data_IF_858410568503
#
_entry.id   IF_858410568503
#
_cell.length_a   1.000
_cell.length_b   1.000
_cell.length_c   1.000
_cell.angle_alpha   90.00
_cell.angle_beta   90.00
_cell.angle_gamma   90.00
#
_symmetry.space_group_name_H-M   'P 1'
#
loop_
_entity.id
_entity.type
_entity.pdbx_description
1 polymer ?
#
# COMPACT_ATOMS: atom_id res chain seq x y z
N UNK A 1 -25.85 3.28 -21.64
CA UNK A 1 -25.62 2.57 -20.43
C UNK A 1 -25.02 3.76 -19.51
N UNK A 2 -25.73 3.73 -18.28
CA UNK A 2 -24.65 5.16 -17.66
C UNK A 2 -23.22 4.06 -16.98
N UNK A 3 -22.35 4.90 -16.34
CA UNK A 3 -21.48 4.39 -15.94
C UNK A 3 -21.73 3.55 -14.26
N UNK A 4 -22.88 3.73 -13.70
CA UNK A 4 -23.17 3.06 -12.69
C UNK A 4 -23.74 2.05 -12.61
N UNK A 5 -24.59 2.08 -14.20
CA UNK A 5 -24.98 0.25 -14.66
C UNK A 5 -24.02 -0.68 -15.12
N UNK A 6 -22.75 0.41 -15.59
CA UNK A 6 -21.57 -0.41 -16.51
C UNK A 6 -20.92 -1.15 -14.69
N UNK A 7 -21.08 -0.14 -13.67
CA UNK A 7 -20.53 -0.97 -12.64
C UNK A 7 -21.44 -1.25 -11.80
N UNK A 8 -22.72 -1.45 -11.80
CA UNK A 8 -23.30 -2.56 -11.11
C UNK A 8 -23.14 -3.80 -12.24
N UNK A 9 -23.48 -3.66 -13.43
CA UNK A 9 -23.17 -5.03 -14.09
C UNK A 9 -21.41 -5.81 -13.58
N UNK A 10 -20.92 -5.13 -13.84
CA UNK A 10 -19.14 -5.67 -13.48
C UNK A 10 -18.99 -6.14 -12.14
N UNK A 11 -20.04 -5.28 -11.00
CA UNK A 11 -20.00 -5.83 -9.55
C UNK A 11 -20.68 -6.93 -9.23
N UNK A 12 -21.89 -7.94 -10.48
CA UNK A 12 -22.30 -9.00 -10.05
C UNK A 12 -21.45 -10.25 -11.15
N UNK A 13 -20.07 -9.59 -10.93
CA UNK A 13 -19.52 -10.38 -12.41
C UNK A 13 -18.94 -11.58 -11.01
N UNK A 14 -18.90 -12.55 -10.92
CA UNK A 14 -18.17 -13.79 -10.02
C UNK A 14 -16.81 -13.52 -10.32
N UNK A 15 -15.79 -13.51 -9.23
CA UNK A 15 -14.11 -13.72 -9.73
C UNK A 15 -14.00 -15.02 -10.23
N UNK A 16 -12.90 -15.22 -11.32
CA UNK A 16 -12.91 -16.35 -11.85
C UNK A 16 -11.65 -17.02 -10.38
N UNK A 17 -11.64 -18.31 -10.29
CA UNK A 17 -10.95 -19.06 -9.39
C UNK A 17 -9.46 -18.45 -9.08
N UNK A 18 -9.08 -18.02 -7.70
CA UNK A 18 -7.37 -17.92 -8.42
C UNK A 18 -6.86 -19.49 -8.51
N UNK A 19 -5.72 -19.53 -9.47
CA UNK A 19 -4.77 -20.71 -9.76
C UNK A 19 -4.21 -20.23 -8.27
N UNK A 20 -4.53 -21.17 -7.28
CA UNK A 20 -3.75 -21.24 -5.86
C UNK A 20 -2.45 -21.70 -6.19
N UNK A 21 -1.52 -21.61 -6.92
CA UNK A 21 -0.02 -21.88 -6.85
C UNK A 21 1.01 -20.54 -6.35
N UNK A 22 1.36 -21.64 -5.52
CA UNK A 22 2.71 -20.48 -4.52
C UNK A 22 3.59 -19.64 -5.78
N UNK A 23 3.69 -18.40 -5.78
CA UNK A 23 4.42 -17.95 -6.17
C UNK A 23 5.88 -18.44 -6.73
N UNK A 24 6.74 -18.08 -6.86
CA UNK A 24 7.96 -18.62 -7.03
C UNK A 24 9.38 -18.07 -5.96
N UNK A 25 10.31 -18.38 -5.65
CA UNK A 25 11.04 -17.91 -4.90
C UNK A 25 11.09 -17.72 -3.70
N UNK A 26 10.17 -18.56 -3.01
CA UNK A 26 9.86 -18.71 -1.66
C UNK A 26 11.15 -18.51 -0.89
N UNK A 27 11.50 -18.63 0.53
CA UNK A 27 12.63 -17.69 1.22
C UNK A 27 11.86 -18.88 2.43
N UNK A 28 12.93 -19.13 3.30
CA UNK A 28 12.63 -19.65 4.81
C UNK A 28 13.72 -18.85 5.51
N UNK A 29 13.37 -18.41 6.53
CA UNK A 29 13.79 -18.11 7.91
C UNK A 29 13.65 -18.91 9.28
N UNK A 30 14.18 -18.80 9.74
CA UNK A 30 14.47 -19.88 10.95
C UNK A 30 14.82 -18.51 12.52
N UNK A 31 13.97 -19.31 13.25
CA UNK A 31 13.99 -18.54 15.05
C UNK A 31 14.11 -19.83 15.63
N UNK A 32 15.48 -20.15 16.28
CA UNK A 32 14.84 -21.35 17.10
C UNK A 32 14.84 -22.76 16.09
N UNK A 33 13.72 -23.00 16.84
CA UNK A 33 13.25 -24.69 16.23
C UNK A 33 12.29 -24.36 15.22
N UNK A 34 11.46 -22.95 14.95
CA UNK A 34 10.52 -22.78 14.17
C UNK A 34 10.76 -21.99 12.78
N UNK A 35 10.36 -22.29 11.85
CA UNK A 35 10.62 -21.86 10.73
C UNK A 35 9.30 -20.92 10.20
N UNK A 36 9.60 -20.09 9.00
CA UNK A 36 8.26 -19.60 8.26
C UNK A 36 8.83 -19.95 6.95
N UNK A 37 8.13 -20.47 6.54
CA UNK A 37 8.34 -20.88 4.50
C UNK A 37 7.68 -19.63 3.96
N UNK A 38 7.93 -18.29 3.78
CA UNK A 38 7.09 -17.09 2.73
C UNK A 38 7.39 -16.80 1.57
N UNK A 39 7.10 -15.84 0.77
CA UNK A 39 7.30 -15.29 -0.72
C UNK A 39 7.91 -13.61 -0.13
N UNK A 40 9.02 -13.52 -0.33
CA UNK A 40 9.31 -12.68 0.44
C UNK A 40 9.41 -11.07 0.02
N UNK A 41 7.93 -11.31 -0.83
CA UNK A 41 7.34 -9.81 -1.49
C UNK A 41 5.60 -9.94 -0.96
N UNK A 42 5.20 -8.65 -1.51
CA UNK A 42 4.01 -8.58 -1.36
C UNK A 42 3.80 -8.43 -3.07
N UNK A 43 2.51 -8.86 -3.46
CA UNK A 43 1.54 -8.63 -5.08
C UNK A 43 0.42 -7.76 -4.80
N UNK A 44 0.05 -7.36 -5.64
CA UNK A 44 -1.79 -7.03 -6.42
C UNK A 44 -2.50 -8.15 -6.19
N UNK A 45 -2.03 -9.29 -6.37
CA UNK A 45 -2.95 -10.60 -6.88
C UNK A 45 -2.27 -11.96 -6.90
N UNK A 46 -2.61 -13.03 -7.41
CA UNK A 46 -2.00 -14.14 -7.42
C UNK A 46 -1.12 -14.45 -8.43
N UNK A 47 -0.48 -13.28 -9.21
CA UNK A 47 0.46 -14.04 -9.88
C UNK A 47 1.74 -14.72 -9.98
N UNK A 48 2.21 -13.53 -8.33
CA UNK A 48 3.66 -13.67 -8.10
C UNK A 48 4.59 -12.49 -8.15
N UNK A 49 4.05 -11.56 -9.14
CA UNK A 49 4.29 -10.29 -9.52
C UNK A 49 5.04 -9.38 -7.93
N UNK A 50 6.31 -9.44 -7.70
CA UNK A 50 7.04 -8.77 -6.78
C UNK A 50 6.13 -7.11 -6.88
N UNK A 51 5.35 -6.43 -5.57
CA UNK A 51 5.45 -4.62 -5.43
C UNK A 51 6.38 -4.21 -4.73
N UNK A 52 6.19 -4.99 -3.14
CA UNK A 52 6.69 -4.67 -1.99
C UNK A 52 7.80 -5.57 -1.61
N UNK A 53 9.27 -5.43 -1.30
CA UNK A 53 9.92 -6.29 -0.58
C UNK A 53 8.97 -6.53 1.21
N UNK A 54 9.09 -7.64 1.76
CA UNK A 54 9.01 -8.12 3.42
C UNK A 54 10.62 -7.90 3.71
N UNK A 55 10.53 -6.53 4.58
CA UNK A 55 11.47 -6.19 5.30
C UNK A 55 11.44 -6.12 6.66
N UNK A 56 9.96 -6.67 7.03
CA UNK A 56 9.89 -6.48 8.69
C UNK A 56 9.30 -8.50 9.29
N UNK A 57 9.89 -9.30 9.74
CA UNK A 57 9.10 -10.44 10.33
C UNK A 57 9.05 -10.14 11.82
N UNK A 58 7.88 -10.69 12.38
CA UNK A 58 7.72 -11.00 13.48
C UNK A 58 7.48 -12.21 14.26
N UNK A 59 7.90 -12.48 15.13
CA UNK A 59 8.02 -13.94 16.02
C UNK A 59 7.44 -13.46 17.59
N UNK A 60 6.89 -14.73 18.04
CA UNK A 60 6.45 -15.15 19.19
C UNK A 60 5.04 -14.19 19.49
N UNK A 61 4.69 -13.43 20.38
CA UNK A 61 3.41 -12.69 20.58
C UNK A 61 3.45 -11.52 19.09
N UNK A 62 3.40 -12.45 17.78
CA UNK A 62 2.92 -11.44 16.51
C UNK A 62 1.90 -11.64 16.01
N UNK A 63 0.82 -11.21 16.81
CA UNK A 63 -0.35 -10.64 16.04
C UNK A 63 -0.16 -9.24 15.76
N UNK A 64 -0.70 -9.29 14.17
CA UNK A 64 -0.79 -7.69 13.79
C UNK A 64 -1.64 -7.14 14.37
N UNK A 65 -2.57 -6.94 15.27
CA UNK A 65 -3.46 -6.36 16.46
C UNK A 65 -2.33 -5.25 16.86
N UNK A 66 -2.10 -6.48 18.09
CA UNK A 66 -1.30 -5.89 19.02
C UNK A 66 -0.15 -4.91 18.67
N UNK A 67 0.32 -5.76 17.41
CA UNK A 67 1.53 -4.64 16.81
C UNK A 67 0.77 -3.69 16.25
N UNK A 68 0.10 -3.34 15.92
CA UNK A 68 -0.24 -2.16 15.56
C UNK A 68 -1.21 -1.18 16.75
N UNK A 69 -1.80 -2.22 17.40
CA UNK A 69 -2.00 -1.36 19.02
C UNK A 69 -0.56 -0.69 19.56
N UNK A 70 0.32 -1.32 20.20
CA UNK A 70 1.54 -0.92 20.19
C UNK A 70 2.08 0.00 19.57
N UNK A 71 2.10 0.34 18.21
CA UNK A 71 2.50 1.25 17.24
C UNK A 71 1.53 2.42 17.26
N UNK A 72 0.61 2.33 17.84
CA UNK A 72 -0.47 3.82 17.69
C UNK A 72 -0.46 4.17 19.11
N UNK A 73 -0.28 3.83 20.06
CA UNK A 73 0.03 4.01 21.32
C UNK A 73 1.60 4.98 21.63
N UNK A 74 2.49 4.84 20.89
CA UNK A 74 3.32 6.19 20.34
C UNK A 74 3.06 7.32 20.16
N UNK A 75 4.17 8.31 21.37
CA UNK A 75 3.81 9.67 21.24
C UNK A 75 4.41 10.45 19.89
N UNK A 76 4.89 9.57 19.14
CA UNK A 76 5.98 10.38 17.97
C UNK A 76 7.08 10.41 18.22
N UNK A 77 7.87 11.03 19.38
CA UNK A 77 8.89 11.17 19.99
C UNK A 77 10.20 10.25 20.07
N UNK A 78 11.09 10.48 18.49
CA UNK A 78 12.19 9.90 18.04
C UNK A 78 12.94 10.40 18.19
N UNK A 79 13.43 11.66 19.00
CA UNK A 79 14.49 12.50 19.74
C UNK A 79 15.45 11.50 19.81
N UNK A 80 15.48 10.72 20.88
CA UNK A 80 16.36 10.27 21.51
C UNK A 80 17.33 9.04 20.48
N UNK A 81 16.78 8.87 19.49
CA UNK A 81 16.87 7.98 18.37
C UNK A 81 17.99 9.08 17.36
N UNK A 82 17.79 10.54 17.33
CA UNK A 82 18.75 11.23 16.32
C UNK A 82 17.51 11.66 15.20
N UNK A 83 16.31 10.95 15.36
CA UNK A 83 15.58 11.89 14.19
C UNK A 83 15.20 13.33 14.71
N UNK A 84 14.68 14.14 13.65
CA UNK A 84 14.67 14.99 13.63
C UNK A 84 12.74 15.78 14.44
N UNK A 85 12.72 16.20 15.28
CA UNK A 85 11.78 16.88 15.21
C UNK A 85 10.33 17.60 14.58
N UNK A 86 10.61 17.09 12.88
CA UNK A 86 9.65 17.53 11.76
C UNK A 86 8.90 16.38 11.62
N UNK A 87 7.98 16.75 10.51
CA UNK A 87 6.86 15.51 10.25
C UNK A 87 8.02 14.97 8.65
N UNK A 88 7.65 13.65 8.56
CA UNK A 88 6.66 12.92 9.64
C UNK A 88 7.46 12.31 10.06
N UNK A 89 8.64 12.68 10.82
CA UNK A 89 9.65 11.79 12.09
C UNK A 89 9.24 12.45 13.22
N UNK A 90 8.54 13.22 13.84
CA UNK A 90 7.80 13.43 15.13
C UNK A 90 6.32 12.96 15.12
N UNK A 91 5.63 12.47 14.06
CA UNK A 91 4.47 12.25 14.26
C UNK A 91 4.18 10.69 14.82
N UNK A 92 2.82 10.83 15.21
CA UNK A 92 2.16 9.31 15.76
C UNK A 92 1.64 8.84 14.46
N UNK A 93 1.94 7.04 14.80
CA UNK A 93 1.00 6.05 13.75
C UNK A 93 -0.43 6.59 13.53
N UNK A 94 -1.14 6.17 12.51
CA UNK A 94 -2.19 6.38 12.37
C UNK A 94 -2.75 5.15 11.13
N UNK A 95 -3.88 4.26 11.36
CA UNK A 95 -4.12 3.36 10.22
C UNK A 95 -4.10 4.45 8.67
N UNK A 96 -3.90 3.58 7.54
CA UNK A 96 -3.78 3.87 6.32
C UNK A 96 -4.15 3.89 5.54
N UNK A 97 -4.44 4.61 4.82
CA UNK A 97 -4.77 4.09 3.50
C UNK A 97 -4.38 3.95 2.21
N UNK A 98 -4.66 2.94 1.68
CA UNK A 98 -3.46 2.12 0.89
C UNK A 98 -4.73 0.68 0.05
N UNK A 99 -3.42 0.44 -1.38
CA UNK A 99 -4.13 -0.20 -2.22
C UNK A 99 -4.38 -1.78 -0.55
N UNK A 100 -4.68 -3.06 -1.37
CA UNK A 100 -5.13 -4.14 -0.91
C UNK A 100 -4.12 -5.01 -1.16
N UNK A 101 -3.37 -5.54 -0.54
CA UNK A 101 -1.92 -6.32 -1.77
C UNK A 101 -1.89 -7.77 -0.54
N UNK A 102 -1.40 -8.49 -1.18
CA UNK A 102 -1.40 -10.10 -0.99
C UNK A 102 0.05 -9.90 -0.60
N UNK A 103 -0.06 -11.48 0.38
CA UNK A 103 0.99 -12.21 0.49
C UNK A 103 1.45 -13.58 0.74
N UNK A 104 2.21 -14.43 0.81
CA UNK A 104 2.01 -16.16 0.44
C UNK A 104 2.79 -16.38 1.52
N UNK A 105 2.51 -17.63 2.20
CA UNK A 105 3.14 -18.28 3.28
C UNK A 105 2.78 -20.02 3.05
N UNK A 106 3.77 -21.16 3.14
CA UNK A 106 3.21 -22.35 2.60
C UNK A 106 1.88 -23.03 3.79
N UNK A 107 2.06 -22.48 4.85
CA UNK A 107 1.48 -22.81 5.60
C UNK A 107 0.34 -22.27 5.95
N UNK A 108 -0.12 -21.25 4.91
CA UNK A 108 -1.29 -19.82 5.08
C UNK A 108 -1.48 -19.98 3.62
N UNK A 109 -1.29 -20.11 2.49
CA UNK A 109 -1.26 -19.96 1.59
C UNK A 109 -0.99 -18.59 1.15
N UNK A 110 -2.13 -17.80 -0.06
CA UNK A 110 -2.22 -16.48 -0.06
C UNK A 110 -3.16 -15.96 0.78
N UNK A 111 -2.53 -14.58 1.30
CA UNK A 111 -3.31 -13.68 2.66
C UNK A 111 -3.52 -12.86 2.23
N UNK A 112 -3.97 -11.69 3.35
CA UNK A 112 -4.55 -10.09 3.43
C UNK A 112 -3.65 -9.47 4.11
N UNK A 113 -2.57 -8.31 2.87
CA UNK A 113 -2.30 -6.91 4.16
C UNK A 113 -3.54 -6.13 4.98
N UNK A 114 -4.15 -7.05 5.36
CA UNK A 114 -5.26 -6.20 6.40
C UNK A 114 -5.24 -5.26 7.33
N UNK A 115 -3.96 -5.02 7.94
CA UNK A 115 -3.69 -4.26 8.80
C UNK A 115 -2.48 -3.29 8.17
N UNK A 116 -2.68 -1.72 7.91
CA UNK A 116 -2.09 -0.84 7.53
C UNK A 116 -1.92 0.15 8.19
N UNK A 117 -0.50 0.96 8.46
CA UNK A 117 -0.68 1.99 8.97
C UNK A 117 0.42 3.07 8.83
N UNK A 118 0.73 3.99 8.69
CA UNK A 118 1.37 5.27 8.20
C UNK A 118 1.52 6.34 9.22
N UNK A 119 2.87 6.99 9.16
CA UNK A 119 3.31 7.78 10.11
C UNK A 119 3.61 9.10 9.33
N UNK A 120 2.87 9.98 9.49
CA UNK A 120 2.91 11.07 8.50
C UNK A 120 1.68 11.49 7.80
N UNK A 121 1.12 13.12 7.73
CA UNK A 121 0.17 12.87 6.77
C UNK A 121 -0.32 12.23 5.28
N UNK A 122 -1.34 12.09 4.29
CA UNK A 122 -1.51 11.52 3.08
C UNK A 122 -0.30 11.89 2.37
N UNK A 123 0.04 13.22 2.33
CA UNK A 123 1.17 13.69 1.67
C UNK A 123 1.99 14.73 2.56
N UNK A 124 2.84 15.37 1.79
CA UNK A 124 3.73 14.83 0.98
C UNK A 124 4.41 13.78 1.26
N UNK A 125 5.00 13.29 2.15
CA UNK A 125 5.79 12.18 2.80
C UNK A 125 5.41 11.72 3.78
N UNK A 126 5.53 10.43 3.73
CA UNK A 126 4.50 9.51 4.72
C UNK A 126 5.68 8.33 4.60
N UNK A 127 6.20 7.46 6.37
CA UNK A 127 6.23 6.45 6.18
C UNK A 127 4.70 5.62 6.22
N UNK A 128 5.50 4.21 5.83
CA UNK A 128 3.57 3.08 5.27
C UNK A 128 4.08 1.80 5.69
N UNK A 129 3.02 1.29 6.74
CA UNK A 129 3.34 -0.23 7.14
C UNK A 129 2.29 -1.43 6.79
N UNK A 130 2.34 -2.17 6.31
CA UNK A 130 1.41 -3.35 5.92
C UNK A 130 1.88 -4.54 6.71
N UNK A 131 0.57 -4.96 7.15
CA UNK A 131 0.88 -6.21 7.70
C UNK A 131 0.34 -7.90 7.09
N UNK A 132 1.00 -8.75 7.41
CA UNK A 132 0.18 -10.13 7.09
C UNK A 132 0.77 -10.73 8.05
N UNK A 133 -0.66 -11.67 8.33
CA UNK A 133 -0.54 -13.13 9.25
C UNK A 133 -0.05 -14.35 8.49
N UNK A 134 1.23 -14.57 8.86
CA UNK A 134 1.25 -16.49 8.44
C UNK A 134 1.41 -16.99 9.68
N UNK A 135 0.47 -17.93 10.34
CA UNK A 135 0.21 -18.76 11.15
C UNK A 135 0.42 -17.82 12.20
N UNK A 136 1.67 -18.45 13.07
CA UNK A 136 1.69 -17.67 14.24
C UNK A 136 2.71 -16.41 14.25
N UNK A 137 3.26 -16.24 12.96
CA UNK A 137 3.86 -15.28 12.66
C UNK A 137 2.99 -14.33 11.87
N UNK A 138 3.94 -12.86 12.57
CA UNK A 138 3.53 -11.82 11.15
C UNK A 138 4.70 -11.29 10.46
N UNK A 139 4.67 -11.26 8.87
CA UNK A 139 5.43 -10.58 7.97
C UNK A 139 5.08 -9.04 7.94
N UNK A 140 6.14 -7.89 7.65
CA UNK A 140 5.32 -6.58 6.99
C UNK A 140 6.33 -6.27 6.58
N UNK A 141 5.77 -5.11 5.37
CA UNK A 141 6.43 -4.43 4.32
C UNK A 141 6.54 -2.91 5.08
N UNK A 142 7.50 -2.04 5.09
CA UNK A 142 7.31 -0.86 5.27
C UNK A 142 8.53 -0.33 4.03
N UNK A 143 8.23 1.12 3.78
CA UNK A 143 8.30 1.55 2.88
C UNK A 143 8.13 3.39 3.54
N UNK A 144 9.10 4.21 3.10
CA UNK A 144 9.20 5.68 3.18
C UNK A 144 9.05 6.05 1.76
N UNK A 145 8.00 7.03 1.08
CA UNK A 145 7.43 7.40 0.25
C UNK A 145 6.95 8.58 -0.03
N UNK A 146 6.61 9.14 -1.08
CA UNK A 146 6.54 10.48 -0.90
C UNK A 146 4.64 10.65 -2.30
N UNK A 147 4.13 11.21 -1.89
CA UNK A 147 2.64 11.70 -2.67
C UNK A 147 2.94 11.92 -4.14
N UNK A 148 2.92 11.54 -5.47
CA UNK A 148 3.37 12.23 -6.27
C UNK A 148 2.05 13.41 -6.62
N UNK A 149 2.42 14.33 -6.75
CA UNK A 149 2.26 15.67 -6.53
C UNK A 149 0.74 15.73 -7.51
N UNK A 150 -0.70 15.99 -7.24
CA UNK A 150 -1.97 16.17 -7.67
C UNK A 150 -2.50 14.43 -7.92
N UNK A 151 -1.61 13.78 -7.60
CA UNK A 151 -2.23 11.65 -7.57
C UNK A 151 -2.57 11.46 -6.14
N UNK A 152 -3.12 10.67 -6.31
CA UNK A 152 -3.50 9.49 -5.15
C UNK A 152 -2.45 8.23 -4.77
N UNK A 153 -1.38 8.55 -5.83
CA UNK A 153 -0.67 8.09 -5.54
C UNK A 153 0.78 8.32 -4.80
N UNK A 154 1.65 7.24 -4.27
CA UNK A 154 2.83 7.17 -3.98
C UNK A 154 3.53 6.71 -4.50
N UNK A 155 5.36 6.98 -4.76
CA UNK A 155 6.47 6.89 -5.11
C UNK A 155 7.15 6.18 -4.05
N UNK A 156 7.48 5.26 -3.97
CA UNK A 156 8.39 4.73 -3.07
C UNK A 156 9.82 5.35 -2.99
N UNK A 157 10.36 5.86 -1.78
CA UNK A 157 11.74 6.49 -2.03
C UNK A 157 12.24 5.54 -1.01
N UNK A 158 12.20 4.63 -0.35
CA UNK A 158 13.31 3.79 0.28
C UNK A 158 12.61 2.55 0.92
N UNK A 159 12.45 1.60 0.91
CA UNK A 159 12.56 0.49 2.22
C UNK A 159 13.42 0.24 3.04
N UNK A 160 14.96 0.53 3.51
CA UNK A 160 15.59 0.79 3.99
C UNK A 160 15.39 2.02 5.67
N UNK A 161 15.39 2.35 4.86
CA UNK A 161 14.75 3.82 5.95
C UNK A 161 13.58 3.65 7.14
N UNK A 162 12.41 2.84 6.50
CA UNK A 162 11.27 2.60 6.94
C UNK A 162 11.63 1.98 8.17
N UNK A 163 12.35 0.57 6.86
CA UNK A 163 12.56 -0.93 8.48
C UNK A 163 13.15 -0.27 9.19
N UNK A 164 14.68 1.10 9.52
CA UNK A 164 15.18 1.42 10.62
C UNK A 164 13.86 2.35 11.45
N UNK A 165 12.87 2.99 10.93
CA UNK A 165 12.44 3.85 11.67
C UNK A 165 11.08 2.83 12.46
N UNK A 166 10.20 2.20 11.78
CA UNK A 166 9.75 0.86 12.38
C UNK A 166 10.97 0.23 13.48
N UNK A 167 11.94 -0.46 13.11
CA UNK A 167 12.76 -0.81 14.43
C UNK A 167 12.69 0.48 15.22
N UNK A 168 12.94 1.28 15.25
CA UNK A 168 13.03 2.56 16.89
C UNK A 168 11.80 2.76 17.28
N UNK A 169 10.58 2.45 16.69
CA UNK A 169 9.37 2.23 17.24
C UNK A 169 8.91 1.05 18.21
N UNK A 170 9.86 0.22 17.31
CA UNK A 170 9.65 -1.08 18.13
C UNK A 170 10.69 -1.41 19.47
N UNK A 171 11.72 -0.81 19.59
CA UNK A 171 12.26 -0.32 20.57
C UNK A 171 11.57 0.83 21.93
N UNK A 172 10.92 1.31 21.28
CA UNK A 172 10.19 2.05 22.81
C UNK A 172 8.75 1.83 22.49
N UNK A 173 8.04 0.17 21.74
CA UNK A 173 6.64 -0.53 21.92
C UNK A 173 6.27 -0.90 23.38
N UNK A 174 7.49 -1.65 24.21
CA UNK A 174 7.47 -2.07 25.13
C UNK A 174 7.08 -3.74 24.38
N UNK A 175 7.20 -4.35 23.29
CA UNK A 175 6.92 -5.80 22.77
C UNK A 175 7.91 -6.26 22.32
N UNK A 176 9.23 -5.76 22.86
CA UNK A 176 10.51 -6.86 22.35
C UNK A 176 10.31 -7.67 23.65
N UNK A 177 11.26 -8.68 23.45
CA UNK A 177 11.98 -9.46 24.35
C UNK A 177 13.34 -9.26 24.82
N UNK A 178 13.47 -8.37 25.46
CA UNK A 178 14.90 -7.79 26.00
C UNK A 178 15.84 -8.95 25.86
N UNK A 179 15.81 -10.11 26.17
CA UNK A 179 16.77 -11.37 26.08
C UNK A 179 17.28 -11.60 24.62
N UNK A 180 16.33 -11.41 23.94
CA UNK A 180 16.53 -11.70 22.41
C UNK A 180 16.67 -10.74 21.27
N UNK A 181 18.24 -10.78 20.71
CA UNK A 181 18.43 -9.20 20.07
C UNK A 181 16.79 -9.53 18.90
N UNK A 182 16.86 -8.16 18.28
CA UNK A 182 16.73 -7.83 16.94
C UNK A 182 17.74 -8.90 15.97
N UNK A 183 17.30 -9.33 15.04
CA UNK A 183 18.01 -10.26 14.17
C UNK A 183 17.99 -10.06 12.97
N UNK A 184 18.95 -9.57 11.90
CA UNK A 184 18.57 -9.50 10.47
C UNK A 184 18.55 -10.94 9.70
N UNK A 185 17.66 -11.14 8.88
CA UNK A 185 17.38 -12.50 8.34
C UNK A 185 19.04 -11.76 7.01
N UNK A 186 19.42 -13.17 6.31
CA UNK A 186 20.51 -13.59 4.96
C UNK A 186 19.34 -12.59 4.14
N UNK A 187 20.27 -12.18 3.07
CA UNK A 187 19.47 -11.57 1.81
C UNK A 187 18.64 -12.49 1.37
N UNK A 188 17.10 -12.00 1.58
CA UNK A 188 15.81 -13.37 1.30
C UNK A 188 15.34 -12.07 -0.14
N UNK A 189 15.18 -10.80 -0.09
CA UNK A 189 14.92 -10.37 -1.82
C UNK A 189 15.90 -9.52 -2.26
N UNK A 190 15.45 -9.29 -3.50
CA UNK A 190 16.45 -8.32 -4.68
C UNK A 190 17.08 -6.92 -3.60
N UNK A 191 17.89 -6.79 -4.12
CA UNK A 191 19.27 -5.35 -3.55
C UNK A 191 19.93 -4.86 -4.75
N UNK A 192 19.50 -3.73 -5.26
CA UNK A 192 18.70 -3.19 -5.42
C UNK A 192 17.05 -3.40 -5.81
N UNK A 193 16.27 -3.15 -5.60
CA UNK A 193 14.69 -3.27 -5.94
C UNK A 193 13.93 -2.71 -6.31
N UNK A 194 13.87 -2.13 -7.43
CA UNK A 194 12.87 -1.48 -8.35
C UNK A 194 14.04 0.77 -8.61
N UNK A 195 13.14 1.27 -9.19
CA UNK A 195 13.52 2.56 -9.26
C UNK A 195 12.84 3.54 -9.02
N UNK A 196 12.93 4.93 -8.52
CA UNK A 196 12.61 6.01 -8.51
C UNK A 196 12.99 6.77 -9.71
N UNK A 197 11.62 6.67 -10.77
CA UNK A 197 11.89 8.00 -12.25
C UNK A 197 12.55 9.22 -11.85
N UNK A 198 13.82 9.12 -12.53
CA UNK A 198 14.31 10.48 -12.51
C UNK A 198 13.63 11.94 -12.90
N UNK A 199 12.38 11.64 -13.32
CA UNK A 199 11.40 12.78 -13.66
C UNK A 199 10.80 13.32 -11.73
N UNK A 200 10.89 12.58 -11.08
CA UNK A 200 9.86 12.29 -9.99
C UNK A 200 11.31 12.72 -8.69
N UNK A 201 12.44 12.11 -8.54
CA UNK A 201 13.45 12.26 -8.17
C UNK A 201 13.95 14.16 -8.10
N UNK A 202 14.18 14.70 -9.40
CA UNK A 202 14.17 15.58 -9.57
C UNK A 202 13.70 16.74 -9.11
N UNK A 203 12.25 16.82 -8.69
CA UNK A 203 11.20 17.45 -8.28
C UNK A 203 11.44 16.90 -6.50
N UNK A 204 12.29 16.42 -5.75
CA UNK A 204 12.42 15.70 -4.50
C UNK A 204 13.44 16.94 -3.19
N UNK A 205 13.07 17.36 -2.39
CA UNK A 205 14.09 18.21 -2.08
C UNK A 205 15.45 17.66 -1.35
N UNK A 206 16.23 18.62 -1.42
CA UNK A 206 17.66 17.85 -1.48
C UNK A 206 18.30 17.23 -0.15
N UNK A 207 17.46 17.27 0.88
CA UNK A 207 17.75 17.06 2.42
C UNK A 207 17.00 15.46 2.10
N UNK A 208 16.01 15.33 1.60
CA UNK A 208 15.45 13.81 1.07
C UNK A 208 15.96 12.77 -0.13
N UNK A 209 16.88 13.85 -0.99
CA UNK A 209 17.87 13.20 -2.13
C UNK A 209 18.92 12.23 -0.79
N UNK A 210 19.42 13.36 -0.21
CA UNK A 210 20.37 12.88 0.65
C UNK A 210 20.25 11.86 1.70
N UNK A 211 18.73 12.15 2.14
CA UNK A 211 18.43 11.04 3.61
C UNK A 211 18.12 10.03 2.89
N UNK A 212 17.74 9.75 1.57
CA UNK A 212 17.59 8.03 1.37
C UNK A 212 18.48 7.71 0.66
N UNK A 213 19.74 7.95 0.89
CA UNK A 213 21.06 8.09 0.48
C UNK A 213 21.55 8.09 -1.74
N UNK A 214 20.47 8.83 -2.25
CA UNK A 214 20.77 9.06 -3.37
C UNK A 214 21.97 10.02 -4.13
N UNK A 215 22.05 10.61 -5.03
CA UNK A 215 22.65 11.98 -5.49
C UNK A 215 22.01 13.07 -5.12
N UNK A 216 22.77 13.77 -4.77
CA UNK A 216 22.75 15.36 -4.43
C UNK A 216 21.72 16.32 -5.44
N UNK A 217 22.25 16.07 -6.74
CA UNK A 217 22.01 17.12 -8.08
C UNK A 217 21.14 16.18 -8.58
N UNK A 218 20.68 16.71 -9.60
CA UNK A 218 19.46 16.14 -10.58
C UNK A 218 20.59 15.27 -11.43
N UNK A 219 19.47 14.08 -11.85
CA UNK A 219 19.64 13.03 -12.50
C UNK A 219 19.28 12.88 -13.84
N UNK A 220 19.64 12.28 -14.80
CA UNK A 220 18.82 11.75 -15.94
C UNK A 220 18.17 10.27 -15.91
N UNK A 221 19.04 9.43 -15.46
CA UNK A 221 18.17 8.02 -15.28
C UNK A 221 17.76 8.04 -14.15
N UNK A 222 17.02 6.35 -13.81
CA UNK A 222 16.17 6.63 -12.65
C UNK A 222 17.34 5.76 -11.76
N UNK A 223 16.57 6.55 -10.36
CA UNK A 223 17.52 6.57 -9.17
C UNK A 223 17.27 5.00 -8.58
N UNK A 224 18.25 3.98 -8.61
CA UNK A 224 17.71 2.56 -7.97
C UNK A 224 17.37 3.00 -5.53
N UNK A 225 16.63 1.92 -5.80
CA UNK A 225 15.61 2.40 -4.19
C UNK A 225 16.73 1.83 -3.47
N UNK A 226 17.06 2.00 -2.38
CA UNK A 226 17.75 1.38 -1.55
C UNK A 226 17.08 0.50 -0.56
N UNK A 227 17.49 -0.90 -0.80
CA UNK A 227 17.23 -2.14 0.18
C UNK A 227 18.39 -2.99 0.48
N UNK A 228 18.77 -3.66 0.95
CA UNK A 228 20.17 -4.51 1.19
C UNK A 228 19.70 -5.84 1.18
N UNK A 229 18.10 -6.22 1.01
CA UNK A 229 17.24 -7.31 0.55
C UNK A 229 17.23 -8.49 1.37
N UNK A 230 17.52 -7.82 2.90
CA UNK A 230 17.37 -8.47 4.18
C UNK A 230 15.90 -7.91 4.88
N UNK A 231 15.52 -8.83 6.08
CA UNK A 231 14.52 -8.48 6.56
C UNK A 231 15.13 -8.17 8.20
N UNK A 232 14.34 -7.29 8.96
CA UNK A 232 14.90 -7.30 10.29
C UNK A 232 13.40 -8.15 11.30
N UNK A 233 13.86 -9.24 12.30
CA UNK A 233 13.03 -10.06 12.64
C UNK A 233 13.23 -9.55 14.31
N UNK A 234 11.91 -9.16 14.55
CA UNK A 234 11.11 -8.51 16.13
C UNK A 234 10.92 -9.83 16.60
N UNK A 235 11.78 -10.47 17.94
CA UNK A 235 11.39 -11.05 18.56
C UNK A 235 10.13 -10.30 19.66
N UNK A 236 8.97 -10.70 19.42
CA UNK A 236 8.03 -10.16 21.02
C UNK A 236 7.69 -10.96 21.97
N UNK A 237 8.07 -10.58 23.21
CA UNK A 237 7.49 -11.05 24.22
C UNK A 237 6.31 -10.63 24.99
N UNK A 238 6.18 -9.41 24.73
CA UNK A 238 5.22 -8.38 25.42
C UNK A 238 4.17 -8.39 24.54
N UNK A 239 3.03 -8.04 24.91
CA UNK A 239 1.58 -7.98 24.75
C UNK A 239 1.04 -6.43 24.90
N UNK A 240 0.42 -6.07 24.54
CA UNK A 240 -0.83 -4.77 24.55
C UNK A 240 -1.81 -4.94 24.51
N UNK A 241 -2.48 -4.53 25.33
CA UNK A 241 -4.22 -5.30 24.90
C UNK A 241 -4.75 -4.61 23.44
N UNK A 242 -5.07 -4.89 22.63
CA UNK A 242 -6.31 -4.75 21.51
C UNK A 242 -7.58 -3.76 22.51
N UNK A 243 -7.63 -2.29 23.28
CA UNK A 243 -8.97 -1.64 23.05
C UNK A 243 -10.20 -1.42 22.04
N UNK A 244 -11.52 -1.70 22.74
CA UNK A 244 -12.42 -1.74 21.42
C UNK A 244 -12.39 -0.06 20.96
N UNK A 245 -12.36 0.14 19.94
CA UNK A 245 -12.51 1.69 19.23
C UNK A 245 -12.96 1.73 17.57
N UNK A 246 -13.00 2.57 17.52
CA UNK A 246 -13.48 3.30 16.41
C UNK A 246 -13.29 4.13 15.60
N UNK A 247 -12.04 4.58 14.78
CA UNK A 247 -11.16 5.22 14.06
C UNK A 247 -11.56 5.43 12.46
N UNK A 248 -11.96 7.07 12.42
CA UNK A 248 -12.62 7.53 10.23
C UNK A 248 -11.20 8.51 10.09
N UNK A 249 -11.39 8.24 9.04
CA UNK A 249 -10.46 9.02 8.16
C UNK A 249 -11.57 9.76 6.80
N UNK A 250 -11.50 10.61 6.93
CA UNK A 250 -12.38 11.55 5.59
C UNK A 250 -11.74 12.92 5.27
N UNK A 251 -11.27 12.77 3.89
CA UNK A 251 -10.42 14.16 3.26
C UNK A 251 -11.09 14.06 2.00
N UNK A 252 -10.33 15.29 1.51
CA UNK A 252 -10.91 15.22 -0.34
C UNK A 252 -9.33 15.58 -0.80
N UNK A 253 -9.29 14.85 -1.99
CA UNK A 253 -8.48 15.33 -3.14
C UNK A 253 -8.47 15.68 -4.33
N UNK A 254 -8.46 17.45 -4.39
CA UNK A 254 -8.53 17.83 -5.38
C UNK A 254 -7.48 17.90 -6.45
N UNK A 255 -8.19 16.97 -7.79
CA UNK A 255 -6.99 16.96 -8.91
C UNK A 255 -7.36 18.38 -9.60
N UNK A 256 -6.56 19.00 -10.58
CA UNK A 256 -6.06 20.26 -11.15
C UNK A 256 -5.02 20.02 -11.77
N UNK A 257 -4.79 19.06 -12.58
CA UNK A 257 -3.20 18.72 -12.94
C UNK A 257 -3.57 18.12 -14.28
N UNK A 258 -2.35 18.39 -15.27
CA UNK A 258 -2.13 17.52 -16.47
C UNK A 258 -1.19 16.20 -16.00
N UNK A 259 -1.70 14.82 -16.32
CA UNK A 259 -1.19 13.69 -15.89
C UNK A 259 -1.18 12.74 -17.34
N UNK A 260 -0.38 12.02 -17.42
CA UNK A 260 -0.53 10.60 -18.24
C UNK A 260 -2.02 10.20 -18.26
N UNK A 261 -2.05 10.17 -19.73
CA UNK A 261 -3.55 8.98 -19.50
C UNK A 261 -3.49 7.71 -18.86
N UNK A 262 -4.31 7.63 -17.95
CA UNK A 262 -3.90 6.96 -16.74
C UNK A 262 -4.13 5.43 -17.03
N UNK A 263 -5.30 5.02 -18.30
CA UNK A 263 -5.09 3.40 -18.50
C UNK A 263 -5.71 3.96 -20.52
N UNK A 264 -5.93 3.01 -21.30
CA UNK A 264 -6.19 2.67 -22.66
C UNK A 264 -5.25 3.61 -23.63
N UNK A 265 -3.96 4.06 -22.71
CA UNK A 265 -2.91 4.92 -23.78
C UNK A 265 -1.47 4.06 -24.00
N UNK A 266 -1.15 4.72 -25.05
CA UNK A 266 0.32 4.22 -25.68
C UNK A 266 1.43 4.83 -25.40
N UNK A 267 1.39 5.55 -24.12
CA UNK A 267 2.40 6.47 -23.87
C UNK A 267 2.45 7.85 -23.87
N UNK A 268 1.86 8.36 -25.39
CA UNK A 268 1.59 9.63 -25.69
C UNK A 268 0.91 10.82 -25.29
N UNK A 269 -0.39 10.33 -24.93
CA UNK A 269 -1.79 10.79 -24.62
C UNK A 269 -1.30 11.62 -23.51
N UNK A 270 -1.56 12.57 -23.08
CA UNK A 270 -2.50 13.06 -21.52
C UNK A 270 -3.12 14.44 -21.71
N UNK A 271 -3.49 13.89 -20.79
CA UNK A 271 -5.42 14.71 -19.89
C UNK A 271 -4.98 15.57 -18.86
N UNK A 272 -5.80 16.46 -18.98
CA UNK A 272 -6.06 17.44 -17.54
C UNK A 272 -7.22 17.01 -16.86
N UNK A 273 -6.97 16.61 -15.52
CA UNK A 273 -7.68 15.83 -14.82
C UNK A 273 -8.57 17.23 -13.90
N UNK A 274 -9.73 17.19 -13.50
CA UNK A 274 -9.97 18.51 -12.49
C UNK A 274 -11.56 17.58 -12.12
N UNK A 275 -11.30 17.99 -10.46
CA UNK A 275 -12.38 17.67 -9.69
C UNK A 275 -12.23 16.86 -8.19
N UNK A 276 -12.93 16.73 -6.84
CA UNK A 276 -12.62 16.14 -5.94
C UNK A 276 -12.63 14.87 -6.24
N UNK A 277 -12.13 14.38 -5.43
CA UNK A 277 -12.27 12.76 -4.87
C UNK A 277 -12.43 12.45 -3.64
N UNK A 278 -13.71 12.41 -2.74
CA UNK A 278 -13.27 11.80 -1.34
C UNK A 278 -12.94 10.48 -0.75
N UNK A 279 -12.02 10.28 -0.19
CA UNK A 279 -11.74 9.41 0.33
C UNK A 279 -12.15 9.55 2.01
N UNK A 280 -13.10 8.07 2.58
CA UNK A 280 -13.41 7.94 3.73
C UNK A 280 -13.11 6.21 3.88
N UNK A 281 -12.06 6.31 4.97
CA UNK A 281 -11.73 5.06 5.76
C UNK A 281 -12.53 5.03 7.40
N UNK A 282 -13.53 3.77 7.37
CA UNK A 282 -13.79 3.71 8.27
C UNK A 282 -13.07 1.97 9.57
N UNK A 283 -12.07 2.32 10.49
CA UNK A 283 -11.80 0.91 11.14
C UNK A 283 -12.26 1.25 12.16
N UNK A 284 -12.73 -0.60 12.62
CA UNK A 284 -13.53 -0.75 14.66
C UNK A 284 -12.86 -1.78 14.79
N UNK A 285 -12.45 -1.68 15.84
CA UNK A 285 -11.98 -3.35 16.69
C UNK A 285 -13.02 -3.24 17.71
N UNK A 286 -13.85 -4.36 17.70
CA UNK A 286 -15.24 -5.02 18.14
C UNK A 286 -14.55 -5.06 19.74
N UNK A 287 -14.96 -5.44 21.05
CA UNK A 287 -14.66 -5.77 21.99
C UNK A 287 -14.53 -7.46 22.01
N UNK A 288 -14.62 -8.02 21.18
CA UNK A 288 -13.92 -9.29 21.07
C UNK A 288 -12.59 -9.71 20.05
N UNK A 289 -11.86 -8.08 19.90
CA UNK A 289 -10.70 -7.88 19.25
C UNK A 289 -10.50 -8.44 17.69
N UNK A 290 -11.85 -8.62 16.65
CA UNK A 290 -11.98 -8.72 15.63
C UNK A 290 -11.50 -6.86 15.59
N UNK A 291 -10.85 -6.93 14.26
CA UNK A 291 -10.71 -5.76 13.18
C UNK A 291 -11.44 -5.79 11.93
N UNK A 292 -12.22 -4.39 11.97
CA UNK A 292 -12.68 -4.18 10.57
C UNK A 292 -12.59 -3.06 10.34
N UNK A 293 -11.55 -3.21 8.89
CA UNK A 293 -11.82 -1.77 7.64
C UNK A 293 -12.54 -1.91 6.73
N UNK A 294 -13.38 -0.73 6.13
CA UNK A 294 -13.94 -0.23 5.21
C UNK A 294 -13.61 1.02 4.51
N UNK A 295 -13.10 0.98 3.65
CA UNK A 295 -12.57 2.22 2.60
C UNK A 295 -13.64 2.41 1.79
N UNK A 296 -14.26 3.66 1.43
CA UNK A 296 -14.65 4.06 -0.44
C UNK A 296 -13.46 5.40 -0.63
N UNK A 297 -13.20 5.39 -2.11
CA UNK A 297 -13.02 6.73 -2.66
C UNK A 297 -13.93 6.92 -3.45
N UNK A 298 -14.27 8.09 -3.87
CA UNK A 298 -15.44 8.33 -4.96
C UNK A 298 -15.24 9.97 -5.38
N UNK A 299 -15.15 9.86 -6.78
CA UNK A 299 -15.11 11.24 -7.41
C UNK A 299 -15.68 11.49 -8.66
N UNK A 300 -16.52 12.42 -9.12
CA UNK A 300 -16.84 12.83 -10.21
C UNK A 300 -16.08 13.62 -10.92
N UNK A 301 -15.36 13.71 -12.05
CA UNK A 301 -14.56 13.92 -12.77
C UNK A 301 -14.51 15.01 -13.81
N UNK A 302 -13.96 15.73 -14.32
CA UNK A 302 -13.57 16.21 -15.85
C UNK A 302 -12.27 16.01 -16.28
N UNK A 303 -12.24 15.67 -17.16
CA UNK A 303 -10.90 15.22 -18.02
C UNK A 303 -10.94 15.98 -19.42
N UNK A 304 -9.76 16.62 -19.85
CA UNK A 304 -9.79 17.26 -21.10
C UNK A 304 -8.37 16.98 -21.41
N UNK A 305 -8.31 16.00 -23.41
CA UNK A 305 -7.45 15.97 -23.82
C UNK A 305 -6.40 16.88 -24.23
N UNK A 306 -5.03 16.87 -23.42
CA UNK A 306 -4.12 18.45 -23.77
C UNK A 306 -3.00 17.84 -24.64
N UNK A 307 -2.03 19.11 -25.05
CA UNK A 307 -0.42 19.13 -25.36
C UNK A 307 0.27 18.96 -24.46
N UNK A 308 0.75 17.77 -23.90
CA UNK A 308 2.06 17.82 -22.76
C UNK A 308 2.70 19.23 -22.78
N UNK A 309 2.99 19.82 -23.66
CA UNK A 309 4.06 20.76 -24.02
C UNK A 309 3.70 22.17 -24.22
N UNK A 310 2.35 22.40 -24.32
CA UNK A 310 2.07 23.47 -24.36
C UNK A 310 0.60 24.04 -23.38
N UNK A 311 0.08 22.34 -22.83
CA UNK A 311 -1.17 22.29 -21.59
C UNK A 311 -2.31 22.74 -22.30
N UNK A 312 -1.95 22.87 -24.00
CA UNK A 312 -3.34 23.46 -24.28
C UNK A 312 -4.13 22.34 -24.30
N UNK A 313 -5.39 22.57 -24.66
CA UNK A 313 -6.97 21.47 -24.54
C UNK A 313 -6.91 21.04 -26.61
N UNK A 314 -6.44 19.48 -27.12
CA UNK A 314 -6.28 19.11 -28.25
C UNK A 314 -8.23 18.17 -28.58
N UNK A 315 -8.59 18.46 -27.29
CA UNK A 315 -10.22 17.69 -27.20
C UNK A 315 -11.22 18.28 -27.08
N UNK A 316 -12.51 17.78 -26.62
CA UNK A 316 -13.60 18.09 -25.68
C UNK A 316 -13.14 17.91 -24.26
N UNK A 317 -13.85 18.45 -23.06
CA UNK A 317 -13.54 18.09 -21.89
C UNK A 317 -14.73 16.96 -21.77
N UNK A 318 -14.93 15.80 -21.06
CA UNK A 318 -15.87 14.42 -21.01
C UNK A 318 -15.78 14.76 -19.44
N UNK A 319 -17.01 13.82 -19.17
CA UNK A 319 -17.12 13.46 -17.74
C UNK A 319 -16.54 12.51 -17.70
N UNK A 320 -15.69 12.82 -16.40
CA UNK A 320 -14.80 10.79 -15.66
C UNK A 320 -15.73 10.79 -14.37
N UNK A 321 -15.25 9.39 -14.05
CA UNK A 321 -15.90 8.76 -12.72
C UNK A 321 -14.78 7.53 -12.18
N UNK A 322 -14.52 8.01 -10.76
CA UNK A 322 -13.43 6.64 -10.03
C UNK A 322 -14.31 6.44 -8.62
N UNK A 323 -14.61 5.13 -8.48
CA UNK A 323 -15.02 4.64 -7.80
C UNK A 323 -14.11 3.48 -7.05
N UNK A 324 -13.80 3.34 -5.84
CA UNK A 324 -12.98 2.20 -4.98
C UNK A 324 -14.13 1.99 -4.06
N UNK A 325 -13.47 0.66 -3.35
CA UNK A 325 -13.79 0.00 -2.24
C UNK A 325 -13.35 -1.25 -1.43
N UNK A 326 -12.63 -0.43 -0.32
CA UNK A 326 -12.07 -1.86 0.02
C UNK A 326 -12.55 -2.12 1.75
N UNK A 327 -12.52 -3.39 1.59
CA UNK A 327 -13.08 -4.37 3.35
C UNK A 327 -11.30 -5.01 3.43
N UNK A 328 -11.49 -5.06 5.10
CA UNK A 328 -10.35 -5.75 5.39
C UNK A 328 -10.92 -6.03 6.60
N UNK A 329 -10.76 -7.68 7.32
CA UNK A 329 -11.16 -8.12 8.22
C UNK A 329 -9.87 -9.37 9.08
N UNK A 330 -9.52 -9.01 10.30
CA UNK A 330 -9.05 -9.75 10.93
C UNK A 330 -9.41 -10.05 12.57
N UNK A 331 -9.29 -11.42 12.85
CA UNK A 331 -9.42 -12.12 13.94
C UNK A 331 -8.46 -13.20 14.53
N UNK A 332 -8.85 -14.01 15.09
CA UNK A 332 -7.70 -14.90 16.23
C UNK A 332 -7.68 -16.12 14.73
N UNK A 333 -8.58 -16.34 13.92
CA UNK A 333 -8.58 -17.34 12.84
C UNK A 333 -8.72 -17.27 11.95
N UNK A 334 -8.73 -15.87 11.36
CA UNK A 334 -9.41 -15.36 9.82
C UNK A 334 -8.76 -13.94 9.31
N UNK A 335 -7.81 -14.23 8.47
CA UNK A 335 -7.71 -12.41 7.72
C UNK A 335 -7.79 -13.05 6.21
N UNK A 336 -8.92 -11.64 6.28
CA UNK A 336 -9.39 -11.49 4.69
C UNK A 336 -9.41 -10.03 4.01
N UNK A 337 -9.43 -9.83 2.79
CA UNK A 337 -9.85 -8.50 2.19
C UNK A 337 -10.45 -8.60 1.67
N UNK A 338 -10.63 -7.07 0.72
CA UNK A 338 -11.44 -7.58 -0.61
C UNK A 338 -11.19 -5.94 -1.40
N UNK A 339 -11.04 -5.77 -2.53
CA UNK A 339 -10.72 -4.56 -3.09
C UNK A 339 -11.25 -4.20 -4.61
N UNK A 340 -12.30 -3.13 -4.69
CA UNK A 340 -12.99 -3.11 -6.17
C UNK A 340 -12.14 -1.75 -6.28
N UNK A 341 -11.54 -1.64 -7.62
CA UNK A 341 -11.28 0.15 -8.08
C UNK A 341 -12.25 -0.32 -9.81
N UNK A 342 -13.04 1.21 -9.80
CA UNK A 342 -13.50 1.11 -11.10
C UNK A 342 -13.25 3.01 -11.50
N UNK A 343 -12.72 2.72 -12.84
CA UNK A 343 -12.95 4.29 -13.24
C UNK A 343 -13.29 4.28 -14.55
N UNK A 344 -14.17 4.99 -15.12
CA UNK A 344 -14.29 5.16 -16.70
C UNK A 344 -14.00 6.70 -17.60
N UNK A 345 -13.69 7.09 -18.35
CA UNK A 345 -14.25 8.37 -19.13
C UNK A 345 -15.12 7.75 -20.01
N UNK A 346 -15.86 8.97 -20.14
CA UNK A 346 -17.48 8.76 -20.15
C UNK A 346 -17.86 10.19 -21.18
N UNK A 347 -17.72 9.61 -22.27
CA UNK A 347 -18.21 10.24 -23.68
C UNK A 347 -19.63 10.60 -24.25
N UNK A 348 -20.46 11.45 -24.66
CA UNK A 348 -21.38 11.48 -24.99
C UNK A 348 -22.07 10.30 -25.55
N UNK A 349 -21.01 9.20 -26.41
CA UNK A 349 -21.33 8.13 -27.37
C UNK A 349 -20.77 6.54 -26.39
N UNK A 350 -21.29 5.75 -25.71
CA UNK A 350 -21.11 4.63 -25.13
C UNK A 350 -20.34 3.68 -25.75
N UNK A 351 -20.10 3.74 -27.31
CA UNK A 351 -19.17 3.20 -27.98
C UNK A 351 -17.53 3.55 -27.87
N UNK A 352 -17.70 5.06 -27.46
CA UNK A 352 -16.23 5.72 -27.12
C UNK A 352 -15.74 5.54 -25.45
N UNK A 353 -16.46 4.84 -24.75
CA UNK A 353 -16.40 5.03 -23.78
C UNK A 353 -14.94 4.15 -22.73
N UNK A 354 -14.02 4.49 -22.48
CA UNK A 354 -12.57 4.17 -21.90
C UNK A 354 -12.73 3.51 -20.10
N UNK A 355 -13.01 2.88 -19.92
CA UNK A 355 -12.96 2.15 -18.69
C UNK A 355 -11.67 1.26 -18.18
N UNK A 356 -11.82 1.41 -16.73
CA UNK A 356 -10.79 0.19 -16.08
C UNK A 356 -11.96 -0.35 -15.26
N UNK A 357 -11.28 -1.66 -14.60
CA UNK A 357 -12.29 -2.09 -13.34
C UNK A 357 -11.07 -3.54 -12.80
N UNK A 358 -10.78 -3.46 -11.54
CA UNK A 358 -10.15 -4.24 -11.11
C UNK A 358 -10.87 -5.22 -9.70
N UNK A 359 -11.07 -6.19 -9.55
CA UNK A 359 -11.39 -6.92 -8.17
C UNK A 359 -10.88 -7.77 -8.05
N UNK A 360 -10.32 -7.69 -6.59
CA UNK A 360 -9.57 -8.74 -5.19
C UNK A 360 -10.43 -8.92 -4.52
N UNK A 361 -10.11 -10.64 -4.10
CA UNK A 361 -10.43 -10.86 -2.96
C UNK A 361 -9.46 -11.91 -2.36
N UNK A 362 -9.15 -12.25 -1.28
CA UNK A 362 -8.28 -13.10 -0.65
C UNK A 362 -8.31 -13.49 0.99
N UNK A 363 -8.28 -14.23 1.47
CA UNK A 363 -8.42 -15.02 2.57
C UNK A 363 -9.90 -15.34 2.27
N UNK A 364 -10.93 -15.48 1.70
CA UNK A 364 -12.55 -15.74 1.74
C UNK A 364 -12.84 -17.27 1.18
N UNK A 365 -12.05 -18.19 2.06
CA UNK A 365 -12.61 -19.77 2.11
C UNK A 365 -13.04 -20.46 0.93
N UNK A 366 -12.27 -20.23 -0.31
CA UNK A 366 -13.01 -21.04 -1.65
C UNK A 366 -13.59 -19.63 -2.94
N UNK A 367 -13.11 -18.39 -2.11
CA UNK A 367 -13.72 -16.73 -3.15
C UNK A 367 -12.81 -16.28 -3.44
N UNK A 368 -11.55 -16.98 -3.06
CA UNK A 368 -10.07 -15.88 -3.82
C UNK A 368 -10.09 -15.44 -4.87
N UNK A 369 -10.00 -14.76 -5.50
CA UNK A 369 -9.76 -14.38 -7.15
C UNK A 369 -9.69 -13.11 -7.58
N UNK A 370 -8.86 -13.03 -8.39
CA UNK A 370 -8.93 -11.40 -9.05
C UNK A 370 -8.99 -11.14 -10.34
N UNK A 371 -9.42 -10.32 -10.72
CA UNK A 371 -9.95 -10.02 -11.95
C UNK A 371 -9.60 -8.10 -12.52
N UNK A 372 -9.20 -8.23 -13.76
CA UNK A 372 -8.62 -6.67 -14.66
C UNK A 372 -9.74 -6.94 -15.51
N UNK A 373 -10.06 -5.49 -15.90
CA UNK A 373 -10.86 -5.80 -17.05
C UNK A 373 -10.68 -3.90 -17.57
N UNK A 374 -10.18 -4.07 -18.75
CA UNK A 374 -9.85 -2.48 -19.36
C UNK A 374 -10.44 -2.91 -20.74
N UNK A 375 -11.44 -1.67 -20.86
CA UNK A 375 -11.88 -1.50 -22.39
C UNK A 375 -11.82 -0.05 -22.86
N UNK A 376 -11.47 -0.02 -24.11
CA UNK A 376 -10.76 1.70 -24.55
C UNK A 376 -11.46 2.24 -25.82
N UNK A 377 -12.87 2.09 -26.16
CA UNK A 377 -13.77 2.60 -26.98
C UNK A 377 -13.34 1.96 -28.24
N UNK A 378 -14.68 1.50 -29.12
CA UNK A 378 -14.54 0.80 -30.64
C UNK A 378 -13.65 1.87 -32.10
#
# INVERSE_FOLDING_TARGET
MSADDILRQLEQQGLPPSDRIPPAGLVTVSVGSDNLEFWPYTGENFTGTPQDPVNLIFYGHADPRQIMAALLSLDGDRSAYGLPPVAPFNMTWTDAIGDVQTGYGTGSGWVAGVVQLACGDYGPVRFHLRLFKLGNWTVGNAHFEVQIEGTTDHQVLSWELAEQFVTIDFMRSGLLDESVPIIPTAQINDSPFRTIPAMIYNLLPVEIRGLIGGPIGDVVDDVPIATDGQAVIFNLAGSVPVGTDTRVQDFVINFDQVIPMPFCSDGGEYVYVNGPVHLFQTVTISNSGTYTMQFRASGDLSITPVNPLTGEPVGPTVPAMVRERHSGYLSDNSARASSMLFQIIDPESEDDAKWIFKKLKVGENGNDGYMALMHCGE
#
